data_IF_340894941708
#
_entry.id   IF_340894941708
#
_cell.length_a   1.000
_cell.length_b   1.000
_cell.length_c   1.000
_cell.angle_alpha   90.00
_cell.angle_beta   90.00
_cell.angle_gamma   90.00
#
_symmetry.space_group_name_H-M   'P 1'
#
loop_
_entity.id
_entity.type
_entity.pdbx_description
1 polymer ?
#
# COMPACT_ATOMS: atom_id res chain seq x y z
N UNK A 1 -15.90 -4.53 -17.67
CA UNK A 1 -15.26 -3.94 -17.37
C UNK A 1 -15.13 -4.21 -16.16
N UNK A 2 -13.39 -5.27 -15.62
CA UNK A 2 -13.09 -4.64 -14.28
C UNK A 2 -13.13 -3.33 -13.78
N UNK A 3 -13.53 -2.83 -12.41
CA UNK A 3 -13.68 -1.78 -11.78
C UNK A 3 -12.39 -1.71 -10.74
N UNK A 4 -11.44 -2.34 -11.37
CA UNK A 4 -10.04 -2.48 -10.90
C UNK A 4 -9.23 -2.05 -11.84
N UNK A 5 -7.79 -1.65 -11.47
CA UNK A 5 -6.75 -1.55 -12.11
C UNK A 5 -5.75 -2.95 -11.43
N UNK A 6 -5.08 -3.49 -12.45
CA UNK A 6 -3.95 -4.06 -11.55
C UNK A 6 -2.74 -3.80 -12.79
N UNK A 7 -2.00 -3.29 -12.25
CA UNK A 7 -0.43 -2.54 -13.48
C UNK A 7 0.49 -3.25 -12.90
N UNK A 8 1.62 -3.68 -14.17
CA UNK A 8 2.51 -4.02 -13.73
C UNK A 8 3.95 -2.99 -13.77
N UNK A 9 4.87 -2.77 -12.94
CA UNK A 9 5.85 -1.77 -12.77
C UNK A 9 7.21 -2.69 -12.61
N UNK A 10 7.42 -2.67 -13.55
CA UNK A 10 8.81 -3.78 -13.85
C UNK A 10 10.00 -2.98 -13.29
N UNK A 11 10.03 -1.74 -13.13
CA UNK A 11 11.39 -0.94 -12.41
C UNK A 11 11.63 -1.69 -11.10
N UNK A 12 10.03 -1.94 -10.24
CA UNK A 12 10.27 -2.55 -8.90
C UNK A 12 11.14 -3.97 -9.18
N UNK A 13 10.72 -4.61 -10.09
CA UNK A 13 11.45 -5.68 -10.41
C UNK A 13 13.44 -5.68 -10.64
N UNK A 14 13.16 -4.47 -11.46
CA UNK A 14 14.89 -4.68 -11.84
C UNK A 14 15.80 -3.86 -10.39
N UNK A 15 14.84 -3.14 -9.59
CA UNK A 15 15.69 -2.84 -8.14
C UNK A 15 15.12 -3.28 -6.93
N UNK A 16 14.80 -4.50 -7.15
CA UNK A 16 13.93 -4.79 -5.94
C UNK A 16 14.96 -5.17 -4.77
N UNK A 17 15.91 -5.31 -4.61
CA UNK A 17 17.44 -5.43 -3.62
C UNK A 17 17.30 -4.38 -3.14
N UNK A 18 17.66 -3.11 -3.41
CA UNK A 18 17.92 -1.73 -3.25
C UNK A 18 16.63 -1.41 -2.36
N UNK A 19 15.02 -1.44 -3.04
CA UNK A 19 13.46 -0.98 -2.66
C UNK A 19 13.77 -2.25 -1.11
N UNK A 20 14.01 -3.61 -1.32
CA UNK A 20 13.63 -3.90 0.36
C UNK A 20 14.42 -3.38 0.81
N UNK A 21 15.68 -2.96 0.58
CA UNK A 21 17.25 -2.49 1.63
C UNK A 21 16.53 -1.25 2.38
N UNK A 22 15.63 -0.41 1.88
CA UNK A 22 15.48 1.25 1.99
C UNK A 22 13.95 0.80 3.03
N UNK A 23 13.18 -0.26 2.08
CA UNK A 23 12.05 -0.23 3.18
C UNK A 23 12.38 -0.98 4.42
N UNK A 24 13.44 -2.13 4.66
CA UNK A 24 14.06 -2.28 5.92
C UNK A 24 13.90 -1.14 6.98
N UNK A 25 14.84 -0.06 6.61
CA UNK A 25 15.52 0.76 7.11
C UNK A 25 14.52 1.84 7.36
N UNK A 26 12.90 2.15 6.41
CA UNK A 26 12.16 3.08 6.95
C UNK A 26 11.25 1.92 7.74
N UNK A 27 11.55 0.66 7.91
CA UNK A 27 10.95 0.01 9.06
C UNK A 27 11.32 0.00 10.44
N UNK A 28 12.78 0.08 10.14
CA UNK A 28 13.71 0.17 11.91
C UNK A 28 12.79 2.14 12.01
N UNK A 29 13.31 2.67 11.09
CA UNK A 29 12.37 3.89 11.66
C UNK A 29 11.01 3.93 11.92
N UNK A 30 10.98 3.28 11.61
CA UNK A 30 8.93 3.22 12.11
C UNK A 30 8.62 2.59 13.79
N UNK A 31 9.53 1.85 13.64
CA UNK A 31 9.19 1.54 15.65
C UNK A 31 10.49 2.03 16.05
N UNK A 32 11.20 2.75 16.14
CA UNK A 32 11.84 3.96 16.50
C UNK A 32 10.88 4.99 17.01
N UNK A 33 9.96 5.32 15.96
CA UNK A 33 8.99 6.23 16.89
C UNK A 33 8.37 5.81 17.36
N UNK A 34 8.08 4.56 17.52
CA UNK A 34 6.68 3.54 18.67
C UNK A 34 5.60 3.66 18.04
N UNK A 35 6.02 2.94 16.70
CA UNK A 35 5.28 1.86 15.89
C UNK A 35 5.69 1.03 16.17
N UNK A 36 5.11 -0.13 16.77
CA UNK A 36 4.99 -1.51 17.23
C UNK A 36 4.99 -2.63 16.25
N UNK A 37 4.17 -2.34 15.51
CA UNK A 37 3.33 -2.98 13.84
C UNK A 37 2.94 -1.75 13.29
N UNK A 38 3.94 -2.07 11.81
CA UNK A 38 3.60 -0.81 10.80
C UNK A 38 2.36 -1.01 10.18
N UNK A 39 1.92 -2.30 10.48
CA UNK A 39 0.29 -3.01 9.37
C UNK A 39 -0.47 -2.16 9.88
N UNK A 40 -0.48 -2.66 11.72
CA UNK A 40 -1.66 -1.87 12.18
C UNK A 40 -1.50 -0.17 12.43
N UNK A 41 -0.57 0.19 13.04
CA UNK A 41 0.12 1.28 12.72
C UNK A 41 -0.20 2.54 12.03
N UNK A 42 -0.62 1.96 10.65
CA UNK A 42 -0.72 2.59 9.38
C UNK A 42 -1.22 4.38 9.74
N UNK A 43 -1.65 4.89 11.12
CA UNK A 43 -2.57 6.30 11.27
C UNK A 43 -0.99 6.82 11.87
N UNK A 44 -0.19 6.63 12.19
CA UNK A 44 0.94 7.53 12.59
C UNK A 44 2.19 7.75 11.57
N UNK A 45 1.72 6.85 10.40
CA UNK A 45 2.84 7.57 9.39
C UNK A 45 2.14 7.38 7.78
N UNK A 46 3.27 7.57 7.01
CA UNK A 46 3.08 7.61 5.63
C UNK A 46 4.38 6.68 4.77
N UNK A 47 4.40 5.93 4.48
CA UNK A 47 5.52 5.21 4.24
C UNK A 47 6.32 6.04 2.97
N UNK A 48 5.82 6.29 1.77
CA UNK A 48 6.75 7.54 0.87
C UNK A 48 6.81 8.85 1.96
N UNK A 49 6.30 9.31 2.88
CA UNK A 49 6.79 10.29 4.00
C UNK A 49 8.20 9.88 4.87
N UNK A 50 8.00 8.78 5.31
CA UNK A 50 9.28 8.08 6.38
C UNK A 50 10.67 7.91 4.85
N UNK A 51 9.86 7.55 3.89
CA UNK A 51 10.94 6.97 2.76
C UNK A 51 11.44 7.55 1.91
N UNK A 52 11.04 9.38 2.00
CA UNK A 52 11.49 10.03 1.49
C UNK A 52 12.49 10.68 0.60
N UNK A 53 13.48 10.11 1.43
CA UNK A 53 14.84 10.33 0.17
C UNK A 53 15.16 9.56 -0.12
N UNK A 54 14.77 8.47 -0.58
CA UNK A 54 14.62 7.54 -1.57
C UNK A 54 14.28 7.70 -2.81
N UNK A 55 15.14 7.68 -3.95
CA UNK A 55 14.84 8.02 -5.16
C UNK A 55 14.13 6.83 -5.76
N UNK A 56 13.79 5.75 -5.24
CA UNK A 56 12.76 4.36 -5.69
C UNK A 56 11.97 4.65 -5.08
N UNK A 57 11.82 5.17 -4.03
CA UNK A 57 10.50 5.58 -3.41
C UNK A 57 9.62 6.60 -4.04
N UNK A 58 10.51 7.64 -4.44
CA UNK A 58 9.69 8.44 -5.22
C UNK A 58 9.54 8.44 -6.60
N UNK A 59 10.09 7.41 -7.10
CA UNK A 59 9.68 6.79 -8.89
C UNK A 59 8.25 6.01 -8.70
N UNK A 60 8.60 5.06 -7.21
CA UNK A 60 6.94 4.65 -6.83
C UNK A 60 5.39 5.18 -6.73
N UNK A 61 6.71 6.10 -6.07
CA UNK A 61 4.99 7.26 -5.60
C UNK A 61 3.97 8.04 -6.70
N UNK A 62 5.49 8.31 -8.02
CA UNK A 62 4.85 9.34 -8.86
C UNK A 62 4.09 8.09 -10.04
N UNK A 63 4.70 7.40 -10.25
CA UNK A 63 3.39 6.10 -10.58
C UNK A 63 2.59 5.74 -10.22
N UNK A 64 2.50 5.28 -8.85
CA UNK A 64 1.49 5.24 -8.36
C UNK A 64 0.58 6.49 -8.69
N UNK A 65 1.12 8.12 -8.15
CA UNK A 65 0.39 8.99 -8.75
C UNK A 65 -0.21 8.82 -10.24
N UNK A 66 0.34 8.60 -10.84
CA UNK A 66 -0.19 8.57 -12.07
C UNK A 66 -1.18 7.88 -12.22
N UNK A 67 -1.49 6.56 -12.05
CA UNK A 67 -2.38 5.46 -11.93
C UNK A 67 -3.33 6.02 -11.46
N UNK A 68 -3.79 6.85 -10.11
CA UNK A 68 -4.45 6.71 -9.18
C UNK A 68 -5.53 8.14 -10.48
N UNK A 69 -4.24 9.43 -11.03
CA UNK A 69 -4.56 10.33 -11.25
C UNK A 69 -5.14 10.48 -13.24
N UNK A 70 -4.92 8.97 -13.20
CA UNK A 70 -5.75 8.32 -14.54
C UNK A 70 -7.18 7.71 -14.71
N UNK A 71 -7.48 7.48 -13.37
CA UNK A 71 -8.81 7.05 -13.20
C UNK A 71 -9.68 8.09 -12.54
N UNK A 72 -8.83 8.82 -12.15
CA UNK A 72 -9.68 10.29 -11.11
C UNK A 72 -9.18 11.54 -11.13
N UNK A 73 -9.35 12.23 -12.55
CA UNK A 73 -8.50 13.13 -13.25
C UNK A 73 -8.53 14.26 -12.22
N UNK A 74 -10.04 14.64 -11.61
CA UNK A 74 -10.92 15.57 -11.28
C UNK A 74 -10.94 15.55 -9.25
N UNK A 75 -10.59 16.62 -8.92
CA UNK A 75 -10.75 17.02 -7.65
C UNK A 75 -9.64 16.76 -6.58
N UNK A 76 -9.71 16.96 -5.32
CA UNK A 76 -8.47 17.00 -4.27
C UNK A 76 -8.73 15.15 -3.56
N UNK A 77 -7.19 14.94 -3.78
CA UNK A 77 -7.30 13.27 -3.62
C UNK A 77 -6.18 13.64 -2.67
N UNK A 78 -6.34 12.94 -1.58
CA UNK A 78 -5.09 12.49 -0.42
C UNK A 78 -5.13 10.88 -0.48
N UNK A 79 -3.56 10.75 0.12
CA UNK A 79 -2.78 9.45 0.39
C UNK A 79 -2.44 9.17 1.55
N UNK A 80 -2.91 7.99 1.83
CA UNK A 80 -2.68 7.33 3.23
C UNK A 80 -1.83 6.44 2.73
N UNK A 81 -0.52 5.43 3.12
CA UNK A 81 -0.20 4.67 2.51
C UNK A 81 0.50 4.14 3.68
N UNK A 82 1.01 2.84 3.97
CA UNK A 82 1.60 1.85 4.83
C UNK A 82 2.71 0.84 4.44
N UNK A 83 3.60 -0.11 5.32
CA UNK A 83 4.38 -0.54 5.26
C UNK A 83 3.53 -2.25 5.79
N UNK A 84 3.78 -3.12 4.86
CA UNK A 84 3.14 -4.55 5.87
C UNK A 84 4.70 -5.32 5.68
N UNK A 85 5.12 -5.44 6.72
CA UNK A 85 6.67 -6.19 6.46
C UNK A 85 6.21 -7.18 7.56
N UNK A 86 5.65 -9.08 6.96
CA UNK A 86 5.42 -9.92 7.89
C UNK A 86 5.95 -10.90 7.84
N UNK A 87 6.34 -11.50 8.89
CA UNK A 87 6.40 -13.30 8.33
C UNK A 87 5.36 -14.12 8.05
N UNK A 88 5.56 -15.31 7.15
CA UNK A 88 4.61 -16.00 6.69
C UNK A 88 3.30 -16.72 7.56
N UNK A 89 3.41 -16.40 9.03
CA UNK A 89 2.00 -16.48 9.70
C UNK A 89 1.27 -14.84 9.95
N UNK A 90 1.95 -14.14 9.64
CA UNK A 90 1.47 -12.60 9.41
C UNK A 90 0.29 -12.05 8.11
N UNK A 91 -0.37 -12.90 8.17
CA UNK A 91 -1.88 -13.04 6.80
C UNK A 91 -2.95 -11.80 7.31
N UNK A 92 -3.44 -11.12 6.47
CA UNK A 92 -4.49 -10.48 6.04
C UNK A 92 -5.54 -10.98 6.15
N UNK A 93 -6.46 -11.38 7.32
CA UNK A 93 -7.78 -11.70 7.46
C UNK A 93 -8.59 -10.91 6.17
N UNK A 94 -9.94 -11.93 5.96
CA UNK A 94 -10.52 -10.69 5.03
C UNK A 94 -11.41 -9.29 5.72
N UNK A 95 -11.04 -8.22 5.16
CA UNK A 95 -11.42 -7.01 5.19
C UNK A 95 -11.69 -6.58 4.22
N UNK A 96 -12.37 -4.96 4.12
CA UNK A 96 -12.07 -3.97 3.29
C UNK A 96 -12.18 -2.71 3.92
N UNK A 97 -11.46 -1.40 3.25
CA UNK A 97 -11.72 -0.15 3.20
C UNK A 97 -12.67 0.59 3.64
N UNK A 98 -12.70 1.62 4.22
CA UNK A 98 -13.95 2.56 4.54
C UNK A 98 -13.43 3.96 3.54
N UNK A 99 -11.90 4.18 2.71
CA UNK A 99 -11.67 4.88 2.06
C UNK A 99 -12.50 5.12 0.69
N UNK A 100 -12.50 5.89 -0.84
CA UNK A 100 -13.18 5.93 -1.74
C UNK A 100 -12.42 4.75 -2.34
N UNK A 101 -10.99 4.53 -2.26
CA UNK A 101 -10.40 3.99 -2.97
C UNK A 101 -9.34 3.02 -2.65
N UNK A 102 -8.84 2.02 -2.88
CA UNK A 102 -7.72 1.16 -1.67
C UNK A 102 -6.96 0.57 -3.10
N UNK A 103 -5.52 0.21 -2.41
CA UNK A 103 -4.89 -0.66 -3.31
C UNK A 103 -3.83 -1.27 -2.67
N UNK A 104 -2.71 -1.79 -3.44
CA UNK A 104 -1.44 -2.47 -2.64
C UNK A 104 -0.49 -2.21 -3.68
N UNK A 105 0.74 -2.02 -3.29
CA UNK A 105 2.22 -2.47 -4.39
C UNK A 105 2.86 -3.17 -3.58
N UNK A 106 3.09 -4.78 -4.66
CA UNK A 106 3.96 -5.58 -4.40
C UNK A 106 5.20 -6.00 -4.41
N UNK A 107 6.07 -5.57 -3.29
CA UNK A 107 7.57 -5.86 -3.46
C UNK A 107 8.34 -6.86 -3.36
N UNK A 108 8.16 -7.54 -2.38
CA UNK A 108 8.73 -8.77 -1.70
C UNK A 108 7.25 -9.90 -1.78
N UNK A 109 6.73 -10.40 -2.67
CA UNK A 109 5.16 -10.52 -2.51
C UNK A 109 5.24 -12.51 -1.99
N UNK A 110 6.47 -13.15 -2.26
CA UNK A 110 7.00 -14.38 -1.40
C UNK A 110 5.55 -15.25 -2.15
N UNK A 111 5.66 -16.62 -2.08
CA UNK A 111 4.33 -17.07 -2.49
C UNK A 111 2.81 -17.44 -1.72
N UNK A 112 2.40 -15.56 -2.46
CA UNK A 112 1.08 -15.59 -1.74
C UNK A 112 0.25 -15.45 -2.71
N UNK A 113 -1.17 -14.79 -2.38
CA UNK A 113 -2.29 -14.55 -3.60
C UNK A 113 -2.90 -13.59 -2.93
N UNK A 114 -3.45 -12.39 -3.47
CA UNK A 114 -4.90 -11.90 -2.76
C UNK A 114 -6.31 -12.12 -3.10
N UNK A 115 -6.53 -12.59 -2.43
CA UNK A 115 -8.31 -13.05 -2.70
C UNK A 115 -9.29 -12.29 -2.90
N UNK A 116 -9.84 -11.74 -3.36
CA UNK A 116 -11.18 -11.26 -3.43
C UNK A 116 -12.62 -12.02 -3.41
N UNK A 117 -13.73 -11.69 -2.95
CA UNK A 117 -14.79 -12.64 -3.15
C UNK A 117 -15.40 -13.16 -4.96
N UNK A 118 -14.74 -12.83 -5.33
CA UNK A 118 -15.07 -12.82 -6.94
C UNK A 118 -13.94 -13.13 -7.86
N UNK A 119 -12.37 -12.82 -7.08
CA UNK A 119 -11.29 -13.23 -8.38
C UNK A 119 -10.43 -13.59 -7.16
N UNK A 120 -9.45 -13.24 -7.86
CA UNK A 120 -7.78 -13.97 -6.92
C UNK A 120 -6.98 -13.38 -8.39
N UNK A 121 -5.60 -12.88 -7.07
CA UNK A 121 -4.55 -11.74 -7.87
C UNK A 121 -3.21 -12.65 -7.46
N UNK A 122 -2.60 -13.44 -8.39
CA UNK A 122 -1.34 -13.57 -7.78
C UNK A 122 -0.34 -12.58 -7.94
N UNK A 123 -0.22 -12.24 -6.48
CA UNK A 123 1.29 -11.70 -6.14
C UNK A 123 2.23 -11.83 -6.48
N UNK A 124 3.02 -11.04 -7.85
CA UNK A 124 4.30 -11.07 -7.98
C UNK A 124 4.40 -9.53 -7.71
N UNK A 125 6.33 -9.49 -7.71
CA UNK A 125 6.96 -7.86 -7.73
C UNK A 125 6.17 -7.29 -8.96
N UNK A 126 6.32 -6.03 -8.59
CA UNK A 126 5.92 -4.93 -9.22
C UNK A 126 4.39 -4.44 -9.58
N UNK A 127 3.07 -5.74 -9.33
CA UNK A 127 2.18 -5.75 -9.10
C UNK A 127 1.73 -4.50 -8.04
N UNK A 128 0.65 -3.26 -8.98
CA UNK A 128 -0.16 -2.53 -8.62
C UNK A 128 -1.35 -2.50 -8.75
N UNK A 129 -1.91 -2.80 -7.78
CA UNK A 129 -3.59 -3.30 -7.41
C UNK A 129 -4.17 -1.81 -7.20
N UNK A 130 -4.87 -1.03 -7.63
CA UNK A 130 -5.89 0.03 -7.37
C UNK A 130 -7.41 -0.06 -7.57
N UNK A 131 -8.62 -0.13 -6.68
CA UNK A 131 -9.70 -0.60 -7.04
C UNK A 131 -10.56 0.24 -6.03
N UNK A 132 -12.03 0.09 -5.58
CA UNK A 132 -12.44 0.49 -5.29
C UNK A 132 -12.80 0.02 -3.74
N UNK A 133 -12.74 0.97 -2.66
CA UNK A 133 -12.49 0.77 -1.35
C UNK A 133 -13.16 -0.48 -0.32
N UNK A 134 -14.13 -0.72 -1.08
CA UNK A 134 -15.38 -1.53 -0.76
C UNK A 134 -15.38 -3.51 -1.54
N UNK A 135 -13.70 -3.52 -1.99
CA UNK A 135 -13.29 -4.57 -2.27
C UNK A 135 -13.12 -5.54 -1.21
N UNK A 136 -13.97 -6.23 -0.78
CA UNK A 136 -13.19 -7.22 0.67
C UNK A 136 -12.58 -7.89 0.06
N UNK A 137 -11.48 -8.27 0.46
CA UNK A 137 -10.08 -9.51 0.17
C UNK A 137 -9.38 -9.62 1.85
N UNK A 138 -8.63 -10.82 1.08
CA UNK A 138 -7.68 -10.93 2.43
C UNK A 138 -6.19 -11.35 1.50
N UNK A 139 -5.02 -11.56 2.24
CA UNK A 139 -4.28 -12.61 1.78
C UNK A 139 -4.15 -13.72 1.85
N UNK A 140 -3.58 -14.79 1.53
CA UNK A 140 -3.19 -15.89 1.63
C UNK A 140 -1.96 -16.44 1.47
N UNK A 141 -1.60 -17.04 1.88
CA UNK A 141 0.20 -18.17 1.63
C UNK A 141 -0.41 -19.09 1.20
N UNK A 142 0.38 -19.59 0.24
CA UNK A 142 0.21 -20.79 -0.62
C UNK A 142 1.57 -21.67 -0.34
N UNK A 143 2.48 -21.25 0.41
CA UNK A 143 3.31 -21.90 1.26
C UNK A 143 3.98 -21.18 1.69
N UNK A 144 4.51 -22.39 3.06
CA UNK A 144 5.25 -21.56 4.02
C UNK A 144 6.79 -20.78 2.95
N UNK A 145 7.29 -19.78 3.84
CA UNK A 145 8.50 -18.98 3.20
C UNK A 145 9.09 -18.27 4.62
N UNK A 146 10.68 -17.76 4.16
CA UNK A 146 11.32 -17.81 5.35
C UNK A 146 11.78 -16.64 4.35
N UNK A 147 12.11 -15.48 5.44
CA UNK A 147 11.99 -14.11 4.99
C UNK A 147 10.67 -13.01 4.91
N UNK A 148 11.00 -11.82 4.85
CA UNK A 148 9.79 -10.91 4.77
C UNK A 148 8.91 -10.73 3.76
N UNK A 149 7.53 -10.57 3.59
CA UNK A 149 6.63 -10.39 3.35
C UNK A 149 6.35 -9.01 2.81
N UNK A 150 6.85 -8.43 1.80
CA UNK A 150 6.73 -6.61 1.66
C UNK A 150 6.16 -6.36 1.17
N UNK A 151 4.90 -5.55 1.37
CA UNK A 151 4.22 -5.16 0.23
C UNK A 151 3.84 -3.11 0.59
N UNK A 152 3.42 -2.51 0.11
CA UNK A 152 2.99 -1.25 0.59
C UNK A 152 1.10 -0.72 0.42
N UNK A 153 0.56 -1.10 1.28
CA UNK A 153 -0.19 -0.63 1.09
C UNK A 153 -0.84 0.81 1.25
N UNK A 154 -2.18 1.33 0.31
CA UNK A 154 -2.33 2.33 0.42
C UNK A 154 -4.28 2.98 0.08
N UNK A 155 -4.53 3.82 0.90
CA UNK A 155 -5.97 4.55 0.89
C UNK A 155 -5.83 5.35 0.18
N UNK A 156 -6.95 5.60 -0.97
CA UNK A 156 -7.08 7.06 -1.37
C UNK A 156 -8.79 7.84 -1.21
N UNK A 157 -8.53 9.15 -0.87
CA UNK A 157 -9.65 9.87 -0.03
C UNK A 157 -9.60 10.75 -0.97
N UNK A 158 -11.36 11.17 -1.01
CA UNK A 158 -11.74 12.11 -1.86
C UNK A 158 -11.82 13.40 -0.66
N UNK A 159 -12.39 14.53 -1.12
CA UNK A 159 -12.47 15.44 -0.50
C UNK A 159 -13.84 15.77 0.66
N UNK A 160 -14.92 14.39 0.09
CA UNK A 160 -16.18 14.32 0.60
C UNK A 160 -15.46 13.05 1.71
N UNK A 161 -14.48 11.58 1.73
CA UNK A 161 -14.19 11.26 2.82
C UNK A 161 -13.07 12.11 3.56
N UNK A 162 -12.52 12.66 3.40
CA UNK A 162 -11.44 13.65 3.62
C UNK A 162 -12.90 14.57 5.12
N UNK A 163 -13.32 15.09 4.18
CA UNK A 163 -14.49 15.52 5.13
C UNK A 163 -14.89 15.08 6.32
N UNK A 164 -15.53 13.73 6.15
CA UNK A 164 -15.79 12.61 6.93
C UNK A 164 -15.03 12.12 7.97
N UNK A 165 -13.92 11.75 7.50
CA UNK A 165 -12.76 11.23 8.28
C UNK A 165 -12.01 12.54 9.01
N UNK A 166 -12.71 13.77 9.17
CA UNK A 166 -11.32 14.59 9.62
C UNK A 166 -10.81 14.66 10.92
N UNK A 167 -12.25 13.65 12.07
CA UNK A 167 -11.76 12.80 13.05
C UNK A 167 -10.12 12.25 13.02
N UNK A 168 -10.51 11.59 12.27
CA UNK A 168 -9.29 10.92 11.67
C UNK A 168 -7.89 11.54 11.11
N UNK A 169 -8.59 12.39 10.47
CA UNK A 169 -7.26 13.62 9.32
C UNK A 169 -6.69 14.00 10.23
N UNK A 170 -7.31 14.91 11.55
CA UNK A 170 -6.33 15.28 12.36
C UNK A 170 -5.51 14.74 13.82
N UNK A 171 -5.37 13.55 13.91
CA UNK A 171 -4.78 12.41 13.99
C UNK A 171 -3.72 11.35 13.28
N UNK A 172 -3.67 11.48 11.94
CA UNK A 172 -3.16 10.83 10.95
C UNK A 172 -2.34 11.77 10.64
N UNK A 173 -1.11 12.13 10.94
CA UNK A 173 0.02 12.81 10.21
C UNK A 173 0.81 12.20 9.02
N UNK A 174 -0.12 11.48 8.68
CA UNK A 174 0.15 9.94 7.13
C UNK A 174 -0.48 10.51 5.85
N UNK A 175 -1.57 11.64 5.89
CA UNK A 175 -1.95 11.77 4.81
C UNK A 175 -1.46 13.08 3.49
N UNK A 176 -0.72 12.48 2.36
CA UNK A 176 -0.39 13.09 1.56
C UNK A 176 -1.34 13.97 0.05
N UNK A 177 -1.00 14.84 -0.22
CA UNK A 177 -2.11 15.29 -1.28
C UNK A 177 -1.70 15.10 -2.51
N UNK A 178 -2.46 14.14 -3.47
CA UNK A 178 -2.37 13.81 -4.60
C UNK A 178 -2.16 14.84 -5.91
N UNK A 179 -1.65 16.08 -6.16
CA UNK A 179 -1.60 17.11 -6.76
C UNK A 179 -1.43 16.59 -8.48
#
# INVERSE_FOLDING_TARGET
>A
MSDYILYNFEYIKEHQQEIIKELKTSHDIIRELGVSDSTFGYTKYNIFGVSSPSIHMYKIFETLRGIIRSQLPDGRLWIQSWLNYQDWDGVLQWHNHSSAYHGYISIEPQDTETEFEKWTIDNQAGNIYFGPGHHRHRVKNLREYKGKRITIGFDVMTDYNYQELDYYIHKNFGCIPLL
#
